data_IF_244403288907
#
_entry.id   IF_244403288907
#
_cell.length_a   1.000
_cell.length_b   1.000
_cell.length_c   1.000
_cell.angle_alpha   90.00
_cell.angle_beta   90.00
_cell.angle_gamma   90.00
#
_symmetry.space_group_name_H-M   'P 1'
#
loop_
_entity.id
_entity.type
_entity.pdbx_description
1 polymer ?
#
# COMPACT_ATOMS: atom_id res chain seq x y z
N UNK A 1 -5.72 27.59 8.40
CA UNK A 1 -6.35 26.80 7.41
C UNK A 1 -5.04 26.00 7.33
N UNK A 2 -5.32 24.49 7.59
CA UNK A 2 -4.59 23.34 8.10
C UNK A 2 -3.69 22.81 6.67
N UNK A 3 -2.49 23.62 6.05
CA UNK A 3 -2.26 22.84 4.80
C UNK A 3 -1.86 21.42 5.69
N UNK A 4 -2.91 20.21 4.29
CA UNK A 4 -2.81 19.22 4.59
C UNK A 4 -1.03 18.93 4.37
N UNK A 5 -0.58 18.31 5.61
CA UNK A 5 0.95 17.99 5.72
C UNK A 5 1.31 16.85 4.25
N UNK A 6 1.85 16.71 3.38
CA UNK A 6 2.24 16.08 2.44
C UNK A 6 3.57 15.33 3.02
N UNK A 7 3.54 13.86 3.28
CA UNK A 7 4.70 13.45 3.05
C UNK A 7 4.93 12.69 2.57
N UNK A 8 6.35 12.27 1.48
CA UNK A 8 6.92 11.36 0.56
C UNK A 8 7.28 10.81 1.48
N UNK A 9 6.85 9.54 0.89
CA UNK A 9 7.10 8.02 1.25
C UNK A 9 7.36 7.38 0.21
N UNK A 10 8.40 5.95 0.09
CA UNK A 10 9.34 5.28 -0.65
C UNK A 10 8.38 4.29 -0.36
N UNK A 11 7.28 3.49 -1.65
CA UNK A 11 7.62 2.15 -0.93
C UNK A 11 7.60 1.41 -2.40
N UNK A 12 7.86 -0.14 -1.83
CA UNK A 12 8.14 -1.17 -2.72
C UNK A 12 6.51 -2.02 -3.09
N UNK A 13 6.20 -2.00 -4.61
CA UNK A 13 5.13 -2.44 -5.10
C UNK A 13 5.77 -3.69 -6.10
N UNK A 14 5.18 -4.48 -6.38
CA UNK A 14 5.20 -5.67 -7.62
C UNK A 14 4.80 -4.86 -8.92
N UNK A 15 5.84 -5.24 -9.81
CA UNK A 15 5.90 -4.54 -11.28
C UNK A 15 4.09 -4.60 -11.59
N UNK A 16 3.99 -5.50 -11.73
CA UNK A 16 2.24 -5.57 -12.28
C UNK A 16 1.77 -4.86 -11.48
N UNK A 17 1.32 -4.37 -10.18
CA UNK A 17 0.33 -3.92 -9.03
C UNK A 17 0.67 -2.31 -9.51
N UNK A 18 2.13 -1.79 -9.73
CA UNK A 18 2.63 -0.81 -10.06
C UNK A 18 2.22 -0.02 -11.64
N UNK A 19 2.15 -1.21 -12.57
CA UNK A 19 1.40 -0.65 -13.74
C UNK A 19 0.45 -0.50 -13.77
N UNK A 20 -0.31 -1.33 -12.94
CA UNK A 20 -2.57 -0.79 -13.17
C UNK A 20 -2.89 0.35 -12.22
N UNK A 21 -1.80 0.21 -11.61
CA UNK A 21 -1.52 1.38 -10.74
C UNK A 21 -1.44 3.38 -11.50
N UNK A 22 -0.39 2.93 -12.43
CA UNK A 22 -0.07 4.05 -13.33
C UNK A 22 -1.08 4.37 -14.54
N UNK A 23 -1.28 2.86 -14.78
CA UNK A 23 -2.92 2.57 -16.23
C UNK A 23 -3.98 3.71 -15.46
N UNK A 24 -4.70 3.86 -14.07
CA UNK A 24 -5.60 4.18 -13.72
C UNK A 24 -5.22 5.56 -13.55
N UNK A 25 -3.87 6.21 -13.20
CA UNK A 25 -3.91 7.27 -12.85
C UNK A 25 -3.68 8.15 -14.02
N UNK A 26 -3.19 7.33 -15.20
CA UNK A 26 -3.39 7.92 -16.57
C UNK A 26 -4.92 7.94 -17.30
N UNK A 27 -5.79 7.19 -16.93
CA UNK A 27 -7.19 6.92 -17.52
C UNK A 27 -8.18 8.25 -16.64
N UNK A 28 -8.01 8.01 -15.29
CA UNK A 28 -8.19 9.02 -14.62
C UNK A 28 -7.80 10.90 -14.68
N UNK A 29 -6.70 10.94 -15.39
CA UNK A 29 -5.81 12.23 -15.19
C UNK A 29 -5.54 13.05 -13.52
N UNK A 30 -5.24 11.64 -12.88
CA UNK A 30 -4.80 11.79 -11.29
C UNK A 30 -3.51 11.13 -11.47
N UNK A 31 -2.79 12.13 -10.17
CA UNK A 31 -1.52 11.49 -9.76
C UNK A 31 -1.83 10.03 -9.07
N UNK A 32 -0.43 9.28 -9.10
CA UNK A 32 -0.38 8.05 -8.41
C UNK A 32 -0.66 8.21 -6.76
N UNK A 33 -0.22 9.04 -6.46
CA UNK A 33 -0.69 9.58 -5.05
C UNK A 33 -1.92 9.24 -4.40
N UNK A 34 -2.91 10.19 -5.40
CA UNK A 34 -4.46 10.13 -5.40
C UNK A 34 -4.85 8.79 -5.43
N UNK A 35 -4.42 8.10 -6.34
CA UNK A 35 -4.85 6.67 -6.72
C UNK A 35 -4.73 5.86 -5.38
N UNK A 36 -3.52 5.93 -4.62
CA UNK A 36 -3.36 4.96 -3.89
C UNK A 36 -4.35 5.65 -2.04
N UNK A 37 -3.93 6.69 -2.10
CA UNK A 37 -5.01 7.63 -1.06
C UNK A 37 -6.48 7.34 -1.11
N UNK A 38 -7.24 6.71 -2.39
CA UNK A 38 -8.45 6.07 -2.89
C UNK A 38 -8.19 5.25 -1.80
N UNK A 39 -7.93 4.10 -2.96
CA UNK A 39 -7.73 2.64 -2.77
C UNK A 39 -7.93 2.56 -1.10
N UNK A 40 -6.62 3.12 -0.21
CA UNK A 40 -6.74 3.51 1.69
C UNK A 40 -8.27 3.57 2.00
N UNK A 41 -8.38 4.90 1.11
CA UNK A 41 -9.92 5.08 1.94
C UNK A 41 -11.05 4.31 1.61
N UNK A 42 -11.03 3.39 0.76
CA UNK A 42 -12.01 2.54 0.12
C UNK A 42 -11.88 1.16 1.10
N UNK A 43 -10.53 0.51 1.35
CA UNK A 43 -10.04 -0.42 1.50
C UNK A 43 -10.06 -0.74 3.54
N UNK A 44 -9.98 0.74 3.85
CA UNK A 44 -10.28 1.21 5.33
C UNK A 44 -10.56 0.30 6.23
N UNK A 45 -12.14 0.18 5.87
CA UNK A 45 -13.03 -0.64 6.57
C UNK A 45 -12.41 -1.79 7.36
N UNK A 46 -12.14 -2.89 5.57
CA UNK A 46 -12.19 -4.02 5.78
C UNK A 46 -10.60 -4.22 6.13
N UNK A 47 -9.87 -3.09 6.00
CA UNK A 47 -8.30 -3.58 6.83
C UNK A 47 -8.28 -3.72 8.13
N UNK A 48 -9.48 -2.59 8.76
CA UNK A 48 -9.69 -2.51 10.06
C UNK A 48 -10.18 -3.85 10.73
N UNK A 49 -11.09 -4.54 10.41
CA UNK A 49 -11.65 -5.97 10.51
C UNK A 49 -10.18 -6.75 10.91
N UNK A 50 -9.91 -6.96 10.33
CA UNK A 50 -8.22 -7.97 10.86
C UNK A 50 -7.73 -7.68 11.88
N UNK A 51 -7.45 -8.91 12.57
CA UNK A 51 -6.70 -9.14 13.61
C UNK A 51 -5.83 -8.20 13.84
N UNK A 52 -5.20 -8.13 15.35
CA UNK A 52 -3.89 -7.66 15.18
C UNK A 52 -3.10 -8.86 15.39
N UNK A 53 -1.76 -9.04 14.24
CA UNK A 53 -1.25 -9.89 13.69
C UNK A 53 -0.03 -10.18 15.15
N UNK A 54 -0.60 -9.96 16.15
CA UNK A 54 0.36 -10.05 17.64
C UNK A 54 -0.67 -10.56 18.70
N UNK A 55 -2.14 -11.50 18.11
CA UNK A 55 -2.49 -12.03 18.53
C UNK A 55 -2.34 -13.54 17.97
N UNK A 56 -1.85 -13.40 16.60
CA UNK A 56 -1.48 -14.73 16.12
C UNK A 56 -0.44 -15.20 16.50
N UNK A 57 -0.22 -16.00 17.30
CA UNK A 57 0.85 -17.35 17.18
C UNK A 57 2.13 -16.67 15.80
N UNK A 58 3.34 -16.73 16.32
CA UNK A 58 4.78 -16.44 15.02
C UNK A 58 4.67 -17.81 15.16
N UNK A 59 4.01 -18.20 13.79
CA UNK A 59 3.85 -19.29 13.40
C UNK A 59 3.88 -19.72 11.84
N UNK A 60 3.86 -18.16 10.92
CA UNK A 60 3.73 -18.26 10.13
C UNK A 60 5.19 -18.34 9.00
N UNK A 61 5.51 -19.06 7.99
CA UNK A 61 6.56 -19.21 7.71
C UNK A 61 7.11 -17.60 7.22
N UNK A 62 7.84 -17.24 8.12
CA UNK A 62 9.40 -15.86 7.60
C UNK A 62 8.88 -15.82 5.87
N UNK A 63 8.26 -14.89 5.33
CA UNK A 63 8.19 -14.54 4.28
C UNK A 63 9.56 -14.22 3.83
N UNK A 64 10.45 -14.95 2.84
CA UNK A 64 12.08 -14.89 2.29
C UNK A 64 12.25 -13.85 1.73
N UNK A 65 11.05 -12.74 1.30
CA UNK A 65 11.53 -11.92 0.24
C UNK A 65 12.66 -10.67 1.23
N UNK A 66 12.82 -10.90 2.28
CA UNK A 66 14.02 -10.01 2.62
C UNK A 66 15.42 -10.48 3.01
N UNK A 67 16.24 -11.64 2.18
CA UNK A 67 17.27 -12.04 2.90
C UNK A 67 18.09 -12.38 1.22
N UNK A 68 17.85 -12.06 0.22
CA UNK A 68 18.79 -11.69 -1.06
C UNK A 68 19.24 -10.48 -1.35
N UNK A 69 19.61 -9.73 -0.96
CA UNK A 69 20.72 -8.74 -0.86
C UNK A 69 22.13 -9.28 -1.27
N UNK A 70 22.64 -9.52 -2.17
CA UNK A 70 24.10 -9.38 -2.28
C UNK A 70 24.65 -7.92 -3.67
#
# INVERSE_FOLDING_TARGET
MASSDKRKQSLYFPEQMLKEIQEEAARQDRSLSWIVQKAWKIARKDIMKYPSVNEIADDGPDDERGRTED
#
